data_IF_498988943864
#
_entry.id   IF_498988943864
#
_cell.length_a   1.000
_cell.length_b   1.000
_cell.length_c   1.000
_cell.angle_alpha   90.00
_cell.angle_beta   90.00
_cell.angle_gamma   90.00
#
_symmetry.space_group_name_H-M   'P 1'
#
loop_
_entity.id
_entity.type
_entity.pdbx_description
1 polymer ?
#
# COMPACT_ATOMS: atom_id res chain seq x y z
N UNK A 1 -1.78 -9.14 -7.58
CA UNK A 1 -1.69 -8.24 -8.84
C UNK A 1 -1.56 -9.25 -10.35
N UNK A 2 -0.61 -10.30 -9.55
CA UNK A 2 -0.23 -10.82 -11.52
C UNK A 2 -1.03 -12.10 -11.91
N UNK A 3 -1.66 -12.90 -10.46
CA UNK A 3 -2.22 -14.06 -10.64
C UNK A 3 -3.84 -13.22 -11.12
N UNK A 4 -4.41 -12.44 -10.77
CA UNK A 4 -5.95 -11.42 -11.38
C UNK A 4 -5.70 -11.42 -13.01
N UNK A 5 -4.35 -10.37 -13.69
CA UNK A 5 -3.95 -10.42 -14.82
C UNK A 5 -4.10 -11.40 -15.76
N UNK A 6 -3.81 -12.38 -15.08
CA UNK A 6 -3.45 -13.82 -15.37
C UNK A 6 -4.42 -14.60 -16.02
N UNK A 7 -5.36 -14.32 -14.86
CA UNK A 7 -6.65 -15.79 -15.02
C UNK A 7 -7.81 -14.45 -15.07
N UNK A 8 -7.75 -14.00 -14.69
CA UNK A 8 -9.20 -12.84 -14.23
C UNK A 8 -9.76 -12.72 -12.88
N UNK A 9 -9.31 -13.83 -12.20
CA UNK A 9 -10.04 -14.10 -10.78
C UNK A 9 -10.26 -13.29 -10.10
N UNK A 10 -11.33 -12.67 -9.88
CA UNK A 10 -12.29 -11.35 -9.08
C UNK A 10 -11.79 -11.06 -7.61
N UNK A 11 -11.74 -12.70 -6.98
CA UNK A 11 -11.36 -12.67 -5.71
C UNK A 11 -10.03 -12.43 -5.43
N UNK A 12 -9.05 -12.69 -6.31
CA UNK A 12 -7.54 -12.01 -6.03
C UNK A 12 -7.60 -10.53 -5.95
N UNK A 13 -7.85 -9.76 -6.59
CA UNK A 13 -8.09 -8.90 -7.31
C UNK A 13 -9.15 -8.39 -5.65
N UNK A 14 -9.87 -8.63 -4.85
CA UNK A 14 -10.70 -8.34 -3.84
C UNK A 14 -10.08 -8.59 -2.46
N UNK A 15 -9.01 -9.43 -2.74
CA UNK A 15 -8.13 -10.03 -1.64
C UNK A 15 -7.47 -8.84 -1.44
N UNK A 16 -6.44 -8.19 -2.57
CA UNK A 16 -5.71 -7.39 -2.66
C UNK A 16 -6.39 -5.87 -2.56
N UNK A 17 -7.66 -5.68 -2.70
CA UNK A 17 -8.28 -4.50 -1.91
C UNK A 17 -8.48 -4.26 -0.86
N UNK A 18 -9.05 -5.56 -0.31
CA UNK A 18 -9.52 -5.56 1.63
C UNK A 18 -8.00 -5.68 2.11
N UNK A 19 -6.77 -5.72 1.99
CA UNK A 19 -5.72 -5.97 2.86
C UNK A 19 -4.94 -4.67 2.12
N UNK A 20 -4.93 -3.90 1.33
CA UNK A 20 -4.63 -2.87 0.74
C UNK A 20 -5.85 -1.45 1.58
N UNK A 21 -6.75 -1.99 1.88
CA UNK A 21 -7.69 -0.39 2.75
C UNK A 21 -7.48 -0.72 3.94
N UNK A 22 -7.30 -1.77 4.54
CA UNK A 22 -7.14 -2.39 5.92
C UNK A 22 -5.25 -2.05 6.00
N UNK A 23 -4.88 -2.20 5.40
CA UNK A 23 -3.43 -0.70 5.74
C UNK A 23 -3.41 0.35 5.65
N UNK A 24 -4.45 0.66 4.80
CA UNK A 24 -4.51 2.49 4.33
C UNK A 24 -5.15 2.94 5.89
N UNK A 25 -6.39 2.17 6.38
CA UNK A 25 -6.73 2.82 7.50
C UNK A 25 -5.90 2.77 8.90
N UNK A 26 -5.26 1.21 8.66
CA UNK A 26 -3.99 0.84 10.13
C UNK A 26 -3.51 2.01 10.82
N UNK A 27 -2.17 1.50 11.91
CA UNK A 27 -1.69 2.38 12.12
C UNK A 27 -0.40 2.29 11.10
N UNK A 28 0.60 1.22 10.13
CA UNK A 28 1.24 1.05 9.79
C UNK A 28 1.42 1.91 8.73
N UNK A 29 0.08 2.39 8.31
CA UNK A 29 -0.06 4.00 6.96
C UNK A 29 0.40 4.94 8.38
N UNK A 30 1.76 5.71 7.76
CA UNK A 30 2.42 6.64 8.67
C UNK A 30 0.92 7.92 8.34
N UNK A 31 -0.19 8.20 9.15
CA UNK A 31 -0.80 9.17 8.91
C UNK A 31 0.08 11.13 8.81
N UNK A 32 1.03 10.68 9.78
CA UNK A 32 1.13 12.70 9.74
C UNK A 32 2.71 12.27 8.99
N UNK A 33 3.42 11.66 9.04
CA UNK A 33 4.93 11.87 8.60
C UNK A 33 5.06 10.95 7.07
N UNK A 34 3.51 10.59 6.29
CA UNK A 34 3.96 9.59 5.40
C UNK A 34 4.49 8.68 5.12
N UNK A 35 3.87 7.58 3.94
CA UNK A 35 4.16 6.51 4.35
C UNK A 35 3.96 5.21 4.82
N UNK A 36 4.70 4.15 4.98
CA UNK A 36 4.48 3.01 5.74
C UNK A 36 5.61 2.03 6.65
N UNK A 37 5.47 2.43 7.83
CA UNK A 37 6.21 1.57 8.69
C UNK A 37 6.39 -0.09 8.24
N UNK A 38 7.40 -0.35 8.82
CA UNK A 38 8.21 -1.56 8.54
C UNK A 38 7.59 -3.03 8.01
N UNK A 39 6.79 -2.82 9.40
CA UNK A 39 5.47 -4.08 9.68
C UNK A 39 4.81 -3.90 10.63
N UNK A 40 3.66 -4.44 11.24
CA UNK A 40 2.76 -4.13 12.43
C UNK A 40 2.89 -5.52 13.08
N UNK A 41 3.09 -5.68 14.28
CA UNK A 41 2.67 -6.61 15.09
C UNK A 41 1.89 -7.54 15.50
N UNK A 42 0.44 -6.43 15.01
CA UNK A 42 -0.68 -7.23 15.21
C UNK A 42 -1.30 -7.46 13.66
N UNK A 43 -2.35 -8.07 13.51
CA UNK A 43 -3.16 -8.62 12.32
C UNK A 43 -3.93 -8.03 11.54
N UNK A 44 -4.55 -6.57 12.25
CA UNK A 44 -5.43 -5.38 12.06
C UNK A 44 -4.92 -4.63 11.37
N UNK A 45 -3.13 -4.35 11.15
CA UNK A 45 -2.36 -3.44 10.90
C UNK A 45 -1.89 -1.94 11.52
N UNK A 46 -2.74 -2.36 13.23
CA UNK A 46 -2.60 -1.40 13.97
C UNK A 46 -1.32 -0.86 14.63
N UNK A 47 -0.37 -1.30 15.22
CA UNK A 47 0.47 -1.14 16.20
C UNK A 47 1.40 -1.51 14.81
N UNK A 48 2.53 -0.43 14.42
CA UNK A 48 3.74 -0.81 13.51
C UNK A 48 5.05 -1.12 14.42
N UNK A 49 5.95 -1.47 13.73
CA UNK A 49 7.35 -0.69 14.25
C UNK A 49 7.42 -0.10 13.51
N UNK A 50 8.20 1.56 14.56
CA UNK A 50 8.26 2.78 14.07
C UNK A 50 9.61 3.17 12.96
N UNK A 51 10.14 2.11 12.54
CA UNK A 51 11.04 2.18 11.57
C UNK A 51 10.44 2.52 9.64
N UNK A 52 11.05 3.27 8.66
CA UNK A 52 10.65 3.19 7.43
C UNK A 52 12.09 2.62 6.65
N UNK A 53 11.72 1.72 5.52
CA UNK A 53 12.66 1.63 4.57
C UNK A 53 12.55 2.29 3.57
N UNK A 54 13.15 2.80 2.55
CA UNK A 54 12.99 2.74 1.26
C UNK A 54 12.83 1.68 -0.16
N UNK A 55 13.40 0.46 0.47
CA UNK A 55 12.78 -0.77 -0.56
C UNK A 55 11.03 -1.32 -0.09
N UNK A 56 10.65 -1.41 0.91
CA UNK A 56 9.53 -1.08 1.49
C UNK A 56 8.56 -0.52 0.56
N UNK A 57 8.78 1.04 0.68
CA UNK A 57 8.40 1.58 -0.31
C UNK A 57 7.77 1.45 -1.37
N UNK A 58 9.02 1.35 -1.91
CA UNK A 58 9.19 1.04 -3.77
C UNK A 58 8.05 -0.29 -3.81
N UNK A 59 8.49 -1.28 -2.76
CA UNK A 59 8.00 -2.28 -3.16
C UNK A 59 5.87 -2.42 -3.08
N UNK A 60 5.99 -0.71 -2.03
CA UNK A 60 4.23 -1.26 -1.37
C UNK A 60 3.96 -0.24 -2.96
N UNK A 61 4.74 0.90 -3.23
CA UNK A 61 4.26 1.55 -4.00
C UNK A 61 3.90 1.12 -5.58
N UNK A 62 4.93 -0.08 -6.26
CA UNK A 62 4.56 -1.07 -7.38
C UNK A 62 3.62 -1.57 -7.03
N UNK A 63 3.02 -1.92 -6.04
CA UNK A 63 1.88 -3.26 -5.53
C UNK A 63 0.45 -1.71 -5.72
N UNK A 64 0.86 -0.74 -5.31
CA UNK A 64 -0.31 0.01 -5.30
C UNK A 64 -0.69 0.80 -6.78
N UNK A 65 0.28 1.13 -7.33
CA UNK A 65 -0.12 0.91 -8.70
C UNK A 65 -0.46 0.14 -9.77
N UNK A 66 0.04 -0.84 -9.55
CA UNK A 66 -0.71 -1.99 -10.04
C UNK A 66 -1.90 -2.28 -9.96
N UNK A 67 -2.79 -2.23 -8.61
CA UNK A 67 -3.80 -2.10 -7.62
C UNK A 67 -4.60 -0.82 -8.75
N UNK A 68 -4.05 0.40 -8.30
CA UNK A 68 -4.39 1.82 -9.30
C UNK A 68 -4.99 1.63 -10.89
N UNK A 69 -4.09 0.80 -11.66
CA UNK A 69 -3.93 0.73 -12.95
C UNK A 69 -5.70 -0.28 -12.78
N UNK A 70 -5.57 -1.46 -12.51
CA UNK A 70 -6.47 -2.46 -12.09
C UNK A 70 -8.09 -1.81 -11.90
N UNK A 71 -7.97 -1.01 -10.82
CA UNK A 71 -9.60 -0.28 -10.29
C UNK A 71 -10.02 1.27 -10.08
N UNK A 72 -8.79 1.88 -10.77
CA UNK A 72 -8.47 3.23 -10.47
C UNK A 72 -9.42 3.62 -9.73
N UNK A 73 -8.84 3.78 -8.08
CA UNK A 73 -9.47 4.35 -7.22
C UNK A 73 -8.51 5.66 -6.86
N UNK A 74 -8.92 6.20 -6.59
CA UNK A 74 -8.79 7.98 -6.54
C UNK A 74 -7.49 7.71 -5.07
N UNK A 75 -8.33 7.09 -4.10
CA UNK A 75 -7.80 6.84 -3.04
C UNK A 75 -5.83 6.18 -2.57
N UNK A 76 -6.34 5.08 -3.59
CA UNK A 76 -4.75 4.50 -4.20
C UNK A 76 -3.79 5.62 -4.91
N UNK A 77 -4.14 6.24 -5.48
CA UNK A 77 -3.22 7.34 -6.40
C UNK A 77 -3.05 8.20 -5.59
N UNK A 78 -3.68 8.63 -4.67
CA UNK A 78 -3.04 10.00 -3.59
C UNK A 78 -2.35 8.99 -3.02
N UNK A 79 -2.29 7.87 -2.15
CA UNK A 79 -0.98 7.30 -1.20
C UNK A 79 0.03 7.20 -2.40
N UNK A 80 -0.24 6.60 -3.70
CA UNK A 80 1.05 6.26 -4.26
C UNK A 80 1.95 8.02 -4.58
N UNK A 81 1.46 8.77 -4.94
CA UNK A 81 1.29 10.27 -5.18
C UNK A 81 2.27 10.70 -3.56
N UNK A 82 1.80 10.79 -2.55
CA UNK A 82 2.19 10.84 -1.57
C UNK A 82 3.96 9.96 -1.13
N UNK A 83 3.98 8.77 -0.93
CA UNK A 83 5.23 7.68 -1.23
C UNK A 83 6.39 8.27 -1.87
N UNK A 84 5.84 8.57 -3.51
CA UNK A 84 6.63 8.93 -4.42
C UNK A 84 7.30 10.25 -4.05
N UNK A 85 6.59 11.57 -3.68
CA UNK A 85 6.84 12.47 -3.18
C UNK A 85 7.97 12.75 -2.35
N UNK A 86 7.49 11.98 -1.19
CA UNK A 86 8.28 11.73 0.73
C UNK A 86 9.74 11.55 0.05
N UNK A 87 10.13 10.62 -1.13
CA UNK A 87 11.16 10.18 -0.79
C UNK A 87 12.17 11.06 -2.11
N UNK A 88 11.60 11.93 -3.11
CA UNK A 88 12.27 12.98 -4.14
C UNK A 88 12.78 13.61 -3.24
N UNK A 89 12.70 14.17 -2.62
CA UNK A 89 13.35 15.39 -1.31
C UNK A 89 14.17 14.59 -0.37
N UNK A 90 14.77 13.19 -0.07
CA UNK A 90 16.26 12.61 0.43
C UNK A 90 16.75 12.61 -0.52
#
# INVERSE_FOLDING_TARGET
MRYYHRFGESNALRMVEKTVEGMLAGGINDHLGHGFHRYSTDHEWKIPHFEKMLYDQAMILASLADLYAATRRKNISVQCRIIFTSYRKK
#
